data_IF_640930469071
#
_entry.id   IF_640930469071
#
_cell.length_a   1.000
_cell.length_b   1.000
_cell.length_c   1.000
_cell.angle_alpha   90.00
_cell.angle_beta   90.00
_cell.angle_gamma   90.00
#
_symmetry.space_group_name_H-M   'P 1'
#
loop_
_entity.id
_entity.type
_entity.pdbx_description
1 polymer ?
#
# COMPACT_ATOMS: atom_id res chain seq x y z
N UNK A 1 1.23 -25.19 5.03
CA UNK A 1 1.52 -24.44 6.11
C UNK A 1 2.63 -22.98 6.41
N UNK A 2 3.31 -22.97 5.52
CA UNK A 2 4.12 -21.65 5.24
C UNK A 2 4.04 -20.99 5.03
N UNK A 3 3.95 -20.89 3.90
CA UNK A 3 3.48 -20.24 2.28
C UNK A 3 2.26 -19.48 2.57
N UNK A 4 1.29 -19.59 3.11
CA UNK A 4 -0.09 -19.23 3.36
C UNK A 4 -0.15 -17.92 4.67
N UNK A 5 0.61 -18.88 5.89
CA UNK A 5 1.10 -18.14 6.69
C UNK A 5 1.89 -16.88 6.61
N UNK A 6 2.98 -16.98 5.78
CA UNK A 6 3.80 -16.04 4.98
C UNK A 6 3.34 -14.83 4.46
N UNK A 7 2.57 -15.26 3.20
CA UNK A 7 1.47 -14.44 2.87
C UNK A 7 0.47 -14.16 3.70
N UNK A 8 0.08 -14.26 4.68
CA UNK A 8 -0.60 -13.03 5.55
C UNK A 8 -0.16 -12.61 6.23
N UNK A 9 1.21 -12.80 7.00
CA UNK A 9 1.86 -11.53 7.57
C UNK A 9 2.33 -11.09 6.70
N UNK A 10 2.78 -11.11 5.04
CA UNK A 10 3.44 -9.79 4.29
C UNK A 10 2.02 -9.07 3.64
N UNK A 11 0.77 -9.68 3.57
CA UNK A 11 -0.27 -9.22 3.43
C UNK A 11 -0.95 -8.20 4.63
N UNK A 12 -0.45 -8.71 5.63
CA UNK A 12 -1.01 -7.46 6.85
C UNK A 12 -0.08 -6.33 7.13
N UNK A 13 1.20 -6.50 6.59
CA UNK A 13 1.97 -5.59 6.71
C UNK A 13 1.91 -4.55 5.69
N UNK A 14 1.84 -5.08 4.63
CA UNK A 14 1.58 -3.96 3.38
C UNK A 14 0.20 -3.47 3.56
N UNK A 15 -0.79 -3.95 4.33
CA UNK A 15 -2.38 -3.00 4.79
C UNK A 15 -1.76 -2.11 5.69
N UNK A 16 -1.22 -2.59 6.95
CA UNK A 16 -0.37 -1.64 8.08
C UNK A 16 -0.04 -0.47 7.62
N UNK A 17 0.96 -0.45 6.70
CA UNK A 17 1.73 0.68 5.79
C UNK A 17 0.64 1.39 4.86
N UNK A 18 -0.28 0.73 4.10
CA UNK A 18 -1.25 1.91 3.44
C UNK A 18 -1.98 2.11 4.30
N UNK A 19 -2.49 1.91 5.52
CA UNK A 19 -3.09 2.59 6.33
C UNK A 19 -2.69 3.29 7.39
N UNK A 20 -1.14 3.31 7.75
CA UNK A 20 -0.32 4.38 7.89
C UNK A 20 0.17 5.75 7.19
N UNK A 21 0.23 5.11 6.21
CA UNK A 21 -0.10 6.74 5.12
C UNK A 21 -1.06 7.56 4.65
N UNK A 22 -2.49 6.41 4.59
CA UNK A 22 -3.84 7.17 4.98
C UNK A 22 -4.05 8.10 6.01
N UNK A 23 -3.46 7.63 7.09
CA UNK A 23 -3.57 8.18 8.57
C UNK A 23 -2.59 9.13 8.30
N UNK A 24 -1.38 9.53 7.97
CA UNK A 24 -0.38 10.69 7.73
C UNK A 24 -1.00 11.50 6.50
N UNK A 25 -1.78 11.17 5.70
CA UNK A 25 -2.11 11.83 4.34
C UNK A 25 -3.59 12.82 4.71
N UNK A 26 -4.25 12.33 5.74
CA UNK A 26 -5.35 13.00 6.45
C UNK A 26 -4.49 13.86 7.40
N UNK A 27 -3.23 13.37 8.30
CA UNK A 27 -2.91 14.84 9.39
C UNK A 27 -2.65 16.09 8.69
N UNK A 28 -1.55 15.36 7.78
CA UNK A 28 -0.91 16.28 6.65
C UNK A 28 -2.12 17.62 6.13
N UNK A 29 -2.96 17.04 5.51
CA UNK A 29 -4.07 17.73 5.25
C UNK A 29 -4.64 18.44 6.52
N UNK A 30 -4.95 17.93 7.09
CA UNK A 30 -5.98 18.53 8.53
C UNK A 30 -4.81 20.01 8.49
N UNK A 31 -4.16 19.98 8.68
CA UNK A 31 -2.47 20.90 9.21
C UNK A 31 -2.69 21.77 8.03
N UNK A 32 -3.15 22.00 6.80
CA UNK A 32 -2.95 22.61 5.41
C UNK A 32 -3.64 23.93 5.93
N UNK A 33 -2.78 25.40 5.92
CA UNK A 33 -3.19 26.60 6.03
C UNK A 33 -3.93 26.87 4.86
N UNK A 34 -5.59 26.80 4.77
CA UNK A 34 -6.73 28.08 3.43
C UNK A 34 -6.54 26.69 2.12
N UNK A 35 -5.94 25.62 2.41
CA UNK A 35 -5.73 24.94 0.85
C UNK A 35 -4.60 25.25 0.28
N UNK A 36 -3.41 26.12 0.40
CA UNK A 36 -2.04 26.46 -0.04
C UNK A 36 -0.80 25.24 0.54
N UNK A 37 -0.06 25.13 0.00
CA UNK A 37 1.18 23.95 0.44
C UNK A 37 2.00 22.49 -0.06
N UNK A 38 2.11 22.30 -0.39
CA UNK A 38 2.30 20.60 -1.08
C UNK A 38 2.44 20.00 -0.11
N UNK A 39 1.07 18.71 0.15
CA UNK A 39 1.15 17.29 0.56
C UNK A 39 2.06 16.35 0.26
N UNK A 40 2.83 15.90 0.91
CA UNK A 40 4.41 14.56 0.13
C UNK A 40 3.94 13.72 1.65
N UNK A 41 3.11 12.68 1.67
CA UNK A 41 3.64 11.80 2.63
C UNK A 41 4.27 10.68 1.73
N UNK A 42 5.06 9.53 2.55
CA UNK A 42 5.62 8.79 1.98
C UNK A 42 6.12 7.72 3.43
N UNK A 43 5.57 6.38 2.89
CA UNK A 43 5.53 5.46 3.85
C UNK A 43 6.25 4.35 3.02
N UNK A 44 7.20 3.80 3.49
CA UNK A 44 8.24 2.27 2.82
C UNK A 44 7.65 1.39 3.87
N UNK A 45 7.92 0.11 3.43
CA UNK A 45 7.65 -1.31 3.94
C UNK A 45 8.69 -2.74 3.01
N UNK A 46 9.52 -3.00 4.31
CA UNK A 46 10.62 -3.92 3.57
C UNK A 46 9.32 -5.26 3.57
N UNK A 47 9.32 -5.52 2.75
CA UNK A 47 8.21 -7.22 2.39
C UNK A 47 9.26 -7.78 1.99
N UNK A 48 9.62 -9.32 2.09
CA UNK A 48 10.10 -10.30 1.88
C UNK A 48 10.26 -10.12 0.03
N UNK A 49 11.12 -10.51 -0.95
CA UNK A 49 11.00 -10.72 -2.14
C UNK A 49 10.63 -12.08 -2.54
N UNK A 50 10.66 -12.73 -1.40
CA UNK A 50 9.95 -14.33 -1.96
C UNK A 50 9.63 -15.01 -0.61
N UNK A 51 8.13 -15.25 -0.83
CA UNK A 51 7.76 -16.74 0.55
C UNK A 51 7.92 -18.05 0.47
N UNK A 52 8.11 -18.37 1.48
CA UNK A 52 9.12 -19.92 1.11
C UNK A 52 9.76 -20.16 -0.20
N UNK A 53 10.70 -19.18 -0.70
CA UNK A 53 11.47 -19.38 -1.45
C UNK A 53 10.91 -19.09 -3.01
N UNK A 54 9.53 -18.81 -3.25
CA UNK A 54 8.51 -18.55 -4.13
C UNK A 54 8.44 -17.06 -4.74
N UNK A 55 8.50 -16.69 -5.73
CA UNK A 55 7.59 -14.82 -5.92
C UNK A 55 6.51 -15.65 -5.71
N UNK A 56 5.78 -14.16 -5.58
CA UNK A 56 4.11 -13.59 -5.02
C UNK A 56 4.19 -12.14 -5.49
N UNK A 57 2.93 -12.03 -6.13
CA UNK A 57 2.15 -10.61 -6.14
C UNK A 57 1.57 -10.10 -5.47
N UNK A 58 1.40 -8.84 -5.29
CA UNK A 58 0.49 -7.97 -4.41
C UNK A 58 -0.38 -7.44 -4.62
N UNK A 59 -1.45 -7.37 -5.09
CA UNK A 59 -2.09 -6.17 -5.87
C UNK A 59 -3.41 -5.24 -4.97
N UNK A 60 -3.38 -4.33 -5.43
CA UNK A 60 -3.81 -3.63 -4.19
C UNK A 60 -5.10 -2.51 -5.13
N UNK A 61 -5.98 -2.52 -4.72
CA UNK A 61 -7.22 -2.12 -4.65
C UNK A 61 -8.04 -0.82 -3.72
N UNK A 62 -9.04 -0.39 -4.09
CA UNK A 62 -9.50 0.43 -3.35
C UNK A 62 -10.39 -0.15 -2.16
N UNK A 63 -10.11 -1.38 -1.84
CA UNK A 63 -11.22 -2.53 -1.22
C UNK A 63 -10.18 -2.95 -0.04
N UNK A 64 -8.73 -3.54 -0.82
CA UNK A 64 -7.91 -4.52 -0.19
C UNK A 64 -6.95 -4.71 -0.59
N UNK A 65 -5.37 -5.72 0.13
CA UNK A 65 -4.46 -6.19 -0.22
C UNK A 65 -4.80 -7.48 -0.66
N UNK A 66 -4.54 -8.25 -1.90
CA UNK A 66 -4.31 -9.40 -2.35
C UNK A 66 -2.93 -9.77 -2.57
N UNK A 67 -2.35 -10.62 -1.64
CA UNK A 67 -0.84 -11.36 -1.89
C UNK A 67 -1.50 -12.78 -2.43
N UNK A 68 -0.63 -12.94 -3.63
CA UNK A 68 -0.88 -14.51 -4.50
C UNK A 68 0.65 -15.00 -4.95
N UNK A 69 0.34 -16.74 -4.95
CA UNK A 69 1.12 -17.15 -5.90
C UNK A 69 0.80 -17.88 -6.43
N UNK A 70 1.37 -18.07 -7.48
CA UNK A 70 0.74 -18.98 -8.70
C UNK A 70 0.74 -20.96 -8.77
N UNK A 71 2.03 -20.92 -7.77
CA UNK A 71 2.54 -22.44 -7.43
C UNK A 71 2.71 -22.78 -6.53
N UNK A 72 2.78 -23.09 -5.69
CA UNK A 72 0.90 -23.16 -5.51
C UNK A 72 -0.05 -22.35 -5.40
N UNK A 73 -0.96 -22.39 -5.76
CA UNK A 73 -2.15 -21.55 -6.22
C UNK A 73 -2.51 -20.84 -4.54
N UNK A 74 -2.20 -20.06 -4.01
CA UNK A 74 -2.75 -19.40 -2.77
C UNK A 74 -2.87 -17.96 -3.07
N UNK A 75 -4.01 -17.42 -2.59
CA UNK A 75 -4.56 -16.33 -2.74
C UNK A 75 -4.97 -15.61 -1.29
N UNK A 76 -4.27 -14.66 -0.37
CA UNK A 76 -4.77 -14.18 1.04
C UNK A 76 -5.29 -12.55 0.44
N UNK A 77 -6.65 -12.56 0.78
CA UNK A 77 -6.92 -11.13 0.78
C UNK A 77 -7.47 -10.66 2.27
N UNK A 78 -7.06 -8.99 1.93
CA UNK A 78 -6.95 -8.87 3.40
C UNK A 78 -7.81 -7.14 3.37
N UNK A 79 -8.78 -6.97 4.05
CA UNK A 79 -9.29 -5.79 3.43
C UNK A 79 -8.06 -4.53 4.41
N UNK A 80 -8.64 -3.05 4.04
CA UNK A 80 -8.26 -2.36 4.88
C UNK A 80 -9.15 -1.01 4.92
N UNK A 81 -8.93 -0.49 5.95
CA UNK A 81 -9.72 1.10 6.44
C UNK A 81 -9.08 1.84 5.76
N UNK A 82 -8.50 1.97 4.97
CA UNK A 82 -7.99 3.78 4.49
C UNK A 82 -9.47 3.80 3.73
N UNK A 83 -9.24 5.95 4.31
CA UNK A 83 -10.32 6.06 4.01
C UNK A 83 -10.03 7.39 2.56
N UNK A 84 -8.94 7.63 2.22
CA UNK A 84 -8.28 8.16 0.63
C UNK A 84 -8.64 7.27 -0.56
N UNK A 85 -8.56 7.60 -1.41
CA UNK A 85 -8.94 6.89 -2.52
C UNK A 85 -7.30 5.89 -2.69
N UNK A 86 -7.61 4.41 -2.95
CA UNK A 86 -5.99 3.93 -3.10
C UNK A 86 -6.48 3.77 -4.92
N UNK A 87 -4.92 3.91 -5.81
CA UNK A 87 -5.08 3.61 -6.71
C UNK A 87 -4.60 2.15 -7.02
N UNK A 88 -5.68 1.61 -8.18
CA UNK A 88 -5.53 -0.05 -7.98
C UNK A 88 -4.02 -0.18 -9.08
N UNK A 89 -3.18 -1.24 -8.66
CA UNK A 89 -1.71 -1.64 -8.80
C UNK A 89 -1.63 -3.06 -8.75
N UNK A 90 -0.96 -3.93 -9.22
CA UNK A 90 0.07 -4.80 -9.25
C UNK A 90 1.35 -4.91 -9.26
N UNK A 91 2.02 -5.09 -7.44
CA UNK A 91 3.00 -4.96 -7.65
C UNK A 91 4.00 -6.54 -6.98
N UNK A 92 5.71 -6.79 -7.54
CA UNK A 92 5.94 -7.50 -7.34
C UNK A 92 6.33 -7.81 -5.63
N UNK A 93 6.61 -9.11 -4.95
CA UNK A 93 7.10 -9.14 -3.70
C UNK A 93 8.39 -8.67 -3.58
N UNK A 94 8.56 -7.60 -2.31
CA UNK A 94 9.97 -7.05 -2.05
C UNK A 94 9.54 -5.43 -1.29
N UNK A 95 10.37 -4.90 -1.44
CA UNK A 95 9.96 -3.61 -0.92
C UNK A 95 8.84 -2.22 -1.82
N UNK A 96 8.56 -2.15 -0.59
CA UNK A 96 6.89 -1.16 -1.77
C UNK A 96 7.40 -0.12 -0.65
N UNK A 97 6.52 1.12 -1.84
CA UNK A 97 6.41 2.49 -1.47
C UNK A 97 4.91 2.90 -1.37
N UNK A 98 4.63 3.20 -0.61
CA UNK A 98 3.17 4.23 -0.24
C UNK A 98 3.32 5.13 -0.28
N UNK A 99 3.24 6.25 -1.42
CA UNK A 99 2.72 7.69 -1.18
C UNK A 99 1.51 8.44 -1.78
N UNK A 100 1.51 9.72 -1.16
CA UNK A 100 0.13 10.58 -0.88
C UNK A 100 0.74 11.40 -1.39
N UNK A 101 0.30 12.74 -2.71
CA UNK A 101 0.78 13.40 -3.09
C UNK A 101 0.09 14.45 -3.29
N UNK A 102 -1.02 15.68 -2.88
CA UNK A 102 -1.31 16.91 -3.03
C UNK A 102 -0.23 18.30 -3.63
N UNK A 103 -0.57 18.29 -5.19
CA UNK A 103 0.07 19.78 -5.52
C UNK A 103 -0.80 21.10 -5.36
N UNK A 104 0.32 21.79 -5.24
CA UNK A 104 -0.42 23.49 -4.91
C UNK A 104 -1.64 23.35 -5.83
N UNK A 105 -2.88 23.72 -5.39
CA UNK A 105 -4.07 23.56 -6.32
C UNK A 105 -4.39 22.52 -6.75
N UNK A 106 -4.95 21.88 -6.02
CA UNK A 106 -6.03 20.61 -6.37
C UNK A 106 -5.35 19.62 -7.86
N UNK A 107 -3.98 19.86 -7.87
CA UNK A 107 -3.32 19.26 -9.11
C UNK A 107 -2.44 18.07 -8.96
N UNK A 108 -2.49 17.34 -7.80
CA UNK A 108 -1.91 16.23 -7.68
C UNK A 108 -2.70 15.44 -7.93
N UNK A 109 -2.64 13.81 -7.62
CA UNK A 109 -3.27 12.78 -7.40
C UNK A 109 -3.57 12.63 -5.77
N UNK A 110 -4.81 13.13 -5.58
CA UNK A 110 -5.74 12.93 -4.11
C UNK A 110 -5.59 11.71 -4.05
N UNK A 111 -5.14 10.66 -4.20
CA UNK A 111 -5.24 9.05 -4.15
C UNK A 111 -3.51 8.68 -3.29
N UNK A 112 -3.86 7.35 -2.75
CA UNK A 112 -2.52 6.59 -2.24
C UNK A 112 -2.17 5.56 -3.41
N UNK A 113 -1.01 6.18 -3.64
CA UNK A 113 -0.30 5.10 -4.76
C UNK A 113 0.82 3.94 -3.89
N UNK A 114 0.93 2.70 -4.36
CA UNK A 114 1.43 1.53 -4.24
C UNK A 114 2.74 1.23 -5.25
N UNK A 115 3.77 1.62 -4.84
CA UNK A 115 5.37 1.23 -5.93
C UNK A 115 6.30 0.39 -4.92
N UNK A 116 6.74 -0.27 -6.09
CA UNK A 116 7.91 -0.71 -5.76
C UNK A 116 9.34 0.45 -5.83
N UNK A 117 10.02 -0.36 -5.00
CA UNK A 117 10.93 0.77 -4.34
C UNK A 117 12.40 0.31 -4.95
#
# INVERSE_FOLDING_TARGET
RTVESELSVTGQTAVANLEAADRLARAAEADRPGSEGVVNVTVEADLPSRVAGRSYRIDVDSDAVVVRTDRPDVRIEIPHAATRSVSETTVRGGPIRVSYTVADGDSGPELLEVTER
#
